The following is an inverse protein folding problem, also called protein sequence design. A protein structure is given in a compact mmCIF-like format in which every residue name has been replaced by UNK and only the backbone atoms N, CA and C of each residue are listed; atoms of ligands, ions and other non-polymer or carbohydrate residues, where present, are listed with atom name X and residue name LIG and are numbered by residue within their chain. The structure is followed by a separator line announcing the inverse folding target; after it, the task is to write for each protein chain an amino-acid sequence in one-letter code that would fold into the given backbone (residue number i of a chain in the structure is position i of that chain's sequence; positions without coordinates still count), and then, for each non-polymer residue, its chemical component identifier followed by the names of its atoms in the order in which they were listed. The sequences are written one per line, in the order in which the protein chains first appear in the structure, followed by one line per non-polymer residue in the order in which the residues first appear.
data_IF_252393391628
#
_entry.id   IF_252393391628
#
_cell.length_a   1.000
_cell.length_b   1.000
_cell.length_c   1.000
_cell.angle_alpha   90.00
_cell.angle_beta   90.00
_cell.angle_gamma   90.00
#
_symmetry.space_group_name_H-M   'P 1'
#
loop_
_entity.id
_entity.type
_entity.pdbx_description
1 polymer ?
#
# COMPACT_ATOMS: atom_id res chain seq x y z
N UNK A 1 -166.39 18.78 18.64
CA UNK A 1 -165.62 18.19 19.35
C UNK A 1 -164.32 19.63 20.26
N UNK A 2 -165.01 19.90 21.49
CA UNK A 2 -164.84 21.28 22.32
C UNK A 2 -163.09 20.33 22.85
N UNK A 3 -161.93 20.91 22.65
CA UNK A 3 -160.79 20.90 22.78
C UNK A 3 -161.20 21.11 24.58
N UNK A 4 -160.47 20.09 25.17
CA UNK A 4 -160.21 20.71 26.87
C UNK A 4 -159.07 21.92 26.93
N UNK A 5 -159.31 23.04 27.86
CA UNK A 5 -158.14 24.08 27.66
C UNK A 5 -157.00 23.82 28.22
N UNK A 6 -156.89 22.39 29.03
CA UNK A 6 -155.96 21.82 29.73
C UNK A 6 -154.88 21.17 28.36
N UNK A 7 -155.57 20.30 27.41
CA UNK A 7 -154.78 19.84 26.36
C UNK A 7 -154.33 20.74 25.17
N UNK A 8 -155.21 22.41 25.81
CA UNK A 8 -154.72 23.34 24.46
C UNK A 8 -153.47 23.73 25.36
N UNK A 9 -153.08 24.05 26.59
CA UNK A 9 -151.86 25.02 26.93
C UNK A 9 -150.46 23.96 27.43
N UNK A 10 -150.89 21.91 27.87
CA UNK A 10 -149.89 21.11 26.69
C UNK A 10 -149.30 21.11 25.37
N UNK A 11 -150.01 21.71 24.62
CA UNK A 11 -149.71 22.07 23.14
C UNK A 11 -148.89 22.98 23.01
N UNK A 12 -149.08 24.49 23.48
CA UNK A 12 -148.23 25.63 23.35
C UNK A 12 -147.06 24.96 24.12
N UNK A 13 -147.17 24.29 25.60
CA UNK A 13 -145.63 24.29 26.32
C UNK A 13 -144.96 23.34 25.67
N UNK A 14 -145.33 22.08 25.22
CA UNK A 14 -144.40 21.60 23.81
C UNK A 14 -143.83 22.79 22.90
N UNK A 15 -144.63 23.14 21.89
CA UNK A 15 -144.48 24.16 21.30
C UNK A 15 -143.52 24.61 21.49
N UNK A 16 -143.20 25.05 22.89
CA UNK A 16 -142.54 26.24 23.51
C UNK A 16 -140.81 25.56 23.77
N UNK A 17 -141.07 24.51 24.31
CA UNK A 17 -140.32 23.95 24.63
C UNK A 17 -139.27 23.00 23.28
N UNK A 18 -139.92 23.02 21.71
CA UNK A 18 -139.54 22.45 20.93
C UNK A 18 -139.03 23.92 20.29
N UNK A 19 -139.75 24.80 20.50
CA UNK A 19 -138.89 25.99 19.70
C UNK A 19 -137.61 26.67 20.42
N UNK A 20 -137.06 26.05 21.55
CA UNK A 20 -136.24 26.27 22.40
C UNK A 20 -135.20 25.46 21.85
N UNK A 21 -135.18 24.13 22.30
CA UNK A 21 -134.94 23.37 21.61
C UNK A 21 -133.89 23.45 20.37
N UNK A 22 -134.67 23.59 19.18
CA UNK A 22 -133.81 24.29 17.87
C UNK A 22 -134.05 25.52 18.02
N UNK A 23 -133.42 26.11 19.05
CA UNK A 23 -132.79 27.15 18.48
C UNK A 23 -131.48 27.49 19.29
N UNK A 24 -131.39 26.28 20.40
CA UNK A 24 -130.47 25.57 20.88
C UNK A 24 -129.15 24.67 20.10
N UNK A 25 -129.83 23.98 19.24
CA UNK A 25 -129.46 23.55 18.64
C UNK A 25 -129.14 24.02 17.32
N UNK A 26 -129.04 25.31 16.64
CA UNK A 26 -128.90 26.08 16.04
C UNK A 26 -127.59 26.87 16.23
N UNK A 27 -127.82 27.58 16.88
CA UNK A 27 -126.72 27.50 17.85
C UNK A 27 -125.85 26.82 18.22
N UNK A 28 -125.11 26.02 18.39
CA UNK A 28 -124.61 24.33 18.45
C UNK A 28 -123.80 24.84 17.46
N UNK A 29 -125.00 24.35 16.45
CA UNK A 29 -124.33 24.34 14.58
C UNK A 29 -123.46 25.49 14.11
N UNK A 30 -124.17 26.86 14.12
CA UNK A 30 -123.50 27.59 14.42
C UNK A 30 -121.67 27.56 15.14
N UNK A 31 -121.70 27.64 16.23
CA UNK A 31 -120.62 27.63 16.80
C UNK A 31 -119.49 26.46 16.42
N UNK A 32 -119.94 25.15 16.02
CA UNK A 32 -119.76 24.22 15.44
C UNK A 32 -118.94 24.66 13.91
N UNK A 33 -119.79 25.10 13.45
CA UNK A 33 -119.21 25.89 11.93
C UNK A 33 -118.17 26.86 12.15
N UNK A 34 -118.31 27.36 13.02
CA UNK A 34 -117.15 28.62 13.26
C UNK A 34 -115.84 27.85 13.86
N UNK A 35 -115.86 27.05 14.85
CA UNK A 35 -114.91 26.30 14.88
C UNK A 35 -114.06 24.96 14.20
N UNK A 36 -115.07 24.54 13.20
CA UNK A 36 -114.76 24.15 12.04
C UNK A 36 -113.90 25.03 10.98
N UNK A 37 -114.25 25.81 10.89
CA UNK A 37 -113.62 26.75 9.45
C UNK A 37 -112.08 27.48 10.47
N UNK A 38 -112.41 27.42 11.39
CA UNK A 38 -111.26 28.11 12.34
C UNK A 38 -109.91 27.39 11.62
N UNK A 39 -110.49 25.91 12.30
CA UNK A 39 -109.19 24.18 12.32
C UNK A 39 -108.75 24.48 10.67
N UNK A 40 -109.98 24.70 9.60
CA UNK A 40 -109.43 24.53 8.91
C UNK A 40 -108.02 25.56 8.41
N UNK A 41 -108.88 27.14 8.32
CA UNK A 41 -107.79 28.01 8.20
C UNK A 41 -106.35 27.81 9.32
N UNK A 42 -106.19 27.24 10.27
CA UNK A 42 -105.30 27.19 11.14
C UNK A 42 -104.54 25.95 10.34
N UNK A 43 -105.11 24.64 9.71
CA UNK A 43 -104.20 24.09 9.39
C UNK A 43 -103.51 24.17 7.54
N UNK A 44 -104.94 25.42 7.08
CA UNK A 44 -103.76 25.86 5.65
C UNK A 44 -102.58 26.30 6.13
N UNK A 45 -103.15 27.69 7.04
CA UNK A 45 -101.80 28.21 7.82
C UNK A 45 -100.45 27.45 7.97
N UNK A 46 -100.96 26.27 8.98
CA UNK A 46 -99.75 25.22 9.24
C UNK A 46 -99.06 25.02 7.54
N UNK A 47 -99.93 24.30 7.14
CA UNK A 47 -99.45 24.02 5.89
C UNK A 47 -98.27 24.72 5.08
N UNK A 48 -98.81 25.96 4.87
CA UNK A 48 -98.73 27.41 4.30
C UNK A 48 -96.64 27.73 5.07
N UNK A 49 -96.64 27.79 5.84
CA UNK A 49 -95.98 27.40 7.31
C UNK A 49 -94.43 26.32 7.10
N UNK A 50 -95.27 25.06 6.82
CA UNK A 50 -94.17 24.06 6.83
C UNK A 50 -93.58 24.37 5.26
N UNK A 51 -94.36 24.57 4.63
CA UNK A 51 -93.93 24.79 3.17
C UNK A 51 -92.62 25.68 2.93
N UNK A 52 -93.19 26.83 3.36
CA UNK A 52 -92.30 27.96 3.69
C UNK A 52 -90.94 27.35 4.32
N UNK A 53 -91.04 26.86 5.34
CA UNK A 53 -89.63 26.58 6.46
C UNK A 53 -88.82 25.50 5.92
N UNK A 54 -90.44 24.42 4.84
CA UNK A 54 -89.31 23.56 3.88
C UNK A 54 -87.98 24.00 2.81
N UNK A 55 -88.89 25.58 2.16
CA UNK A 55 -88.04 25.87 1.10
C UNK A 55 -87.27 26.98 1.48
N UNK A 56 -87.30 27.25 3.06
CA UNK A 56 -86.51 27.76 3.43
C UNK A 56 -84.72 27.33 4.10
N UNK A 57 -85.06 25.77 4.47
CA UNK A 57 -84.26 24.93 4.83
C UNK A 57 -83.17 24.31 3.64
N UNK A 58 -83.85 24.37 2.67
CA UNK A 58 -83.47 23.44 1.38
C UNK A 58 -82.59 25.05 0.93
N UNK A 59 -83.28 26.31 0.83
CA UNK A 59 -82.60 27.12 0.44
C UNK A 59 -80.88 27.25 1.16
N UNK A 60 -81.61 27.40 2.35
CA UNK A 60 -79.76 27.20 3.45
C UNK A 60 -79.04 25.93 3.20
N UNK A 61 -79.55 24.99 3.31
CA UNK A 61 -78.34 23.92 2.66
C UNK A 61 -78.04 24.14 1.12
N UNK A 62 -78.47 24.65 0.69
CA UNK A 62 -77.99 24.90 -0.80
C UNK A 62 -77.12 26.08 -0.45
N UNK A 63 -76.80 26.88 -0.32
CA UNK A 63 -76.13 27.95 0.51
C UNK A 63 -75.13 27.45 1.44
N UNK A 64 -75.37 26.94 2.02
CA UNK A 64 -74.00 26.41 2.66
C UNK A 64 -73.13 24.86 1.89
N UNK A 65 -74.47 24.41 1.16
CA UNK A 65 -73.69 23.17 0.06
C UNK A 65 -72.30 24.15 -0.26
N UNK A 66 -72.89 25.23 -1.25
CA UNK A 66 -72.36 26.69 -2.17
C UNK A 66 -70.95 27.15 -1.47
N UNK A 67 -71.12 27.10 -0.56
CA UNK A 67 -69.77 27.87 0.72
C UNK A 67 -69.10 26.29 1.08
N UNK A 68 -69.42 25.26 1.22
CA UNK A 68 -68.64 24.06 1.32
C UNK A 68 -67.46 23.88 0.15
N UNK A 69 -68.36 23.55 -1.05
CA UNK A 69 -67.63 23.86 -1.77
C UNK A 69 -66.44 24.32 -2.28
N UNK A 70 -66.63 26.23 -1.97
CA UNK A 70 -65.83 27.07 -2.66
C UNK A 70 -65.06 27.10 -1.49
N UNK A 71 -64.86 26.61 -0.62
CA UNK A 71 -64.20 26.56 0.48
C UNK A 71 -62.68 25.25 0.26
N UNK A 72 -63.56 24.18 0.16
CA UNK A 72 -63.52 23.01 -0.63
C UNK A 72 -61.72 23.23 -1.70
N UNK A 73 -62.44 24.22 -2.56
CA UNK A 73 -62.14 24.52 -3.97
C UNK A 73 -60.71 25.20 -3.63
N UNK A 74 -60.95 26.71 -2.72
CA UNK A 74 -59.94 27.48 -2.21
C UNK A 74 -58.57 26.47 -1.56
N UNK A 75 -59.00 25.87 -0.15
CA UNK A 75 -58.23 24.84 0.02
C UNK A 75 -57.43 23.71 -0.72
N UNK A 76 -57.95 23.50 -1.62
CA UNK A 76 -57.64 22.73 -2.89
C UNK A 76 -55.87 23.02 -3.79
N UNK A 77 -56.65 24.87 -4.14
CA UNK A 77 -55.84 25.47 -4.73
C UNK A 77 -54.74 26.02 -3.81
N UNK A 78 -54.87 26.46 -2.48
CA UNK A 78 -53.90 26.50 -1.53
C UNK A 78 -52.68 25.14 -1.66
N UNK A 79 -53.00 23.77 -1.43
CA UNK A 79 -52.44 22.71 -1.72
C UNK A 79 -52.06 22.66 -2.78
N UNK A 80 -52.44 22.63 -3.68
CA UNK A 80 -51.75 22.43 -4.91
C UNK A 80 -50.39 23.96 -5.07
N UNK A 81 -51.06 24.68 -4.77
CA UNK A 81 -49.95 25.90 -4.61
C UNK A 81 -48.55 25.70 -3.81
N UNK A 82 -48.98 25.28 -2.40
CA UNK A 82 -47.99 25.01 -1.75
C UNK A 82 -47.34 23.78 -2.09
N UNK A 83 -47.54 22.82 -3.04
CA UNK A 83 -46.79 21.50 -3.30
C UNK A 83 -46.05 21.73 -4.62
N UNK A 84 -46.40 22.83 -5.23
CA UNK A 84 -45.79 23.54 -6.83
C UNK A 84 -44.81 23.76 -5.74
N UNK A 85 -44.69 24.84 -4.65
CA UNK A 85 -43.62 25.83 -4.03
C UNK A 85 -42.51 24.71 -3.55
N UNK A 86 -42.99 23.95 -3.05
CA UNK A 86 -42.02 22.70 -2.40
C UNK A 86 -41.87 21.99 -2.95
N UNK A 87 -42.17 22.03 -4.51
CA UNK A 87 -41.24 21.00 -5.37
C UNK A 87 -39.87 21.81 -5.91
N UNK A 88 -40.26 23.49 -6.01
CA UNK A 88 -39.56 24.25 -6.69
C UNK A 88 -38.37 24.55 -5.65
N UNK A 89 -38.58 24.82 -4.09
CA UNK A 89 -37.39 24.84 -3.00
C UNK A 89 -36.69 23.37 -3.35
N UNK A 90 -37.14 21.74 -3.01
CA UNK A 90 -36.60 21.25 -3.23
C UNK A 90 -35.71 20.57 -3.82
N UNK A 91 -36.12 21.19 -5.53
CA UNK A 91 -35.57 21.17 -6.41
C UNK A 91 -33.87 22.04 -6.13
N UNK A 92 -34.18 23.29 -5.85
CA UNK A 92 -33.16 24.44 -5.41
C UNK A 92 -32.47 24.12 -4.10
N UNK A 93 -32.78 22.97 -3.12
CA UNK A 93 -31.95 22.72 -2.20
C UNK A 93 -31.71 21.54 -2.75
N UNK A 94 -31.64 20.23 -3.60
CA UNK A 94 -31.00 19.73 -3.85
C UNK A 94 -30.03 20.10 -4.70
N UNK A 95 -30.33 20.87 -5.88
CA UNK A 95 -29.12 21.73 -6.56
C UNK A 95 -27.98 22.64 -5.56
N UNK A 96 -28.17 23.07 -4.60
CA UNK A 96 -27.49 23.77 -3.95
C UNK A 96 -26.35 22.66 -3.12
N UNK A 97 -27.23 21.65 -2.54
CA UNK A 97 -26.16 20.32 -1.60
C UNK A 97 -25.43 19.60 -2.83
N UNK A 98 -26.07 19.37 -4.54
CA UNK A 98 -24.60 19.22 -5.31
C UNK A 98 -23.82 19.79 -5.70
N UNK A 99 -24.21 21.11 -5.95
CA UNK A 99 -23.31 22.36 -5.76
C UNK A 99 -22.33 22.23 -4.78
N UNK A 100 -22.39 21.77 -3.78
CA UNK A 100 -21.88 22.07 -2.75
C UNK A 100 -20.98 20.88 -2.66
N UNK A 101 -21.47 19.63 -2.83
CA UNK A 101 -20.94 18.38 -3.11
C UNK A 101 -19.98 18.49 -4.06
N UNK A 102 -19.75 18.68 -4.99
CA UNK A 102 -18.76 19.22 -5.95
C UNK A 102 -17.87 19.49 -5.93
N UNK A 103 -18.23 21.00 -4.94
CA UNK A 103 -17.23 22.09 -4.60
C UNK A 103 -16.06 21.41 -3.72
N UNK A 104 -16.96 20.86 -2.30
CA UNK A 104 -16.25 20.02 -1.58
C UNK A 104 -15.43 18.47 -2.21
N UNK A 105 -15.71 17.89 -3.25
CA UNK A 105 -15.37 16.68 -3.55
C UNK A 105 -14.07 17.36 -4.55
N UNK A 106 -14.31 18.29 -5.46
CA UNK A 106 -13.24 19.17 -6.00
C UNK A 106 -12.11 19.29 -4.94
N UNK A 107 -12.44 20.43 -4.24
CA UNK A 107 -11.19 20.58 -3.14
C UNK A 107 -10.31 19.73 -2.29
N UNK A 108 -11.37 18.57 -2.34
CA UNK A 108 -10.36 17.60 -1.66
C UNK A 108 -9.98 16.67 -2.89
N UNK A 109 -9.96 16.66 -3.84
CA UNK A 109 -9.08 16.08 -4.32
C UNK A 109 -8.02 16.44 -5.29
N UNK A 110 -8.25 18.27 -5.06
CA UNK A 110 -6.85 18.87 -5.38
C UNK A 110 -6.14 18.89 -4.73
N UNK A 111 -6.69 19.10 -3.40
CA UNK A 111 -5.55 18.72 -1.95
C UNK A 111 -5.00 17.38 -1.90
N UNK A 112 -5.79 16.63 -1.69
CA UNK A 112 -4.95 15.07 -1.83
C UNK A 112 -3.81 14.62 -2.97
N UNK A 113 -4.11 15.66 -4.14
CA UNK A 113 -3.35 15.08 -5.22
C UNK A 113 -2.03 16.12 -5.10
N UNK A 114 -2.29 16.96 -4.76
CA UNK A 114 -1.42 18.18 -4.10
C UNK A 114 -0.44 17.52 -2.82
N UNK A 115 -0.98 17.03 -2.06
CA UNK A 115 -0.07 16.20 -1.03
C UNK A 115 0.42 15.05 -1.32
N UNK A 116 -0.09 14.49 -2.58
CA UNK A 116 0.62 13.49 -2.87
C UNK A 116 1.64 13.74 -3.73
N UNK A 117 1.45 14.31 -4.42
CA UNK A 117 2.66 15.18 -5.22
C UNK A 117 3.66 15.54 -4.40
N UNK A 118 3.54 16.53 -2.74
CA UNK A 118 4.38 16.73 -2.21
C UNK A 118 4.95 15.40 -1.81
N UNK A 119 4.54 14.25 -1.23
CA UNK A 119 5.02 13.34 -0.55
C UNK A 119 5.90 12.21 -1.58
N UNK A 120 5.41 12.54 -2.71
CA UNK A 120 6.60 12.19 -3.61
C UNK A 120 7.87 12.69 -4.51
N UNK A 121 7.74 14.04 -4.65
CA UNK A 121 8.92 14.80 -4.42
C UNK A 121 9.68 14.18 -3.37
N UNK A 122 9.25 14.84 -2.09
CA UNK A 122 10.28 14.51 -0.60
C UNK A 122 10.73 12.63 -0.74
N UNK A 123 10.22 12.15 -1.29
CA UNK A 123 10.61 10.98 -1.26
C UNK A 123 11.97 10.90 -2.40
N UNK A 124 10.94 10.70 -3.78
CA UNK A 124 12.49 10.87 -4.67
C UNK A 124 13.59 11.98 -3.67
N UNK A 125 13.37 13.22 -3.53
CA UNK A 125 14.73 14.13 -2.94
C UNK A 125 15.39 12.96 -1.40
N UNK A 126 14.54 11.92 -0.96
CA UNK A 126 15.33 11.20 0.10
C UNK A 126 15.95 10.32 -0.48
N UNK A 127 15.56 9.31 -1.84
CA UNK A 127 16.46 8.44 -2.11
C UNK A 127 17.50 8.86 -3.43
N UNK A 128 17.60 9.95 -3.89
CA UNK A 128 18.13 10.80 -4.60
C UNK A 128 19.68 10.48 -3.32
N UNK A 129 19.26 11.68 -2.32
CA UNK A 129 20.26 11.72 -0.74
C UNK A 129 20.98 10.43 -0.92
N UNK A 130 20.21 9.51 -0.66
CA UNK A 130 20.44 7.96 0.26
C UNK A 130 21.73 7.79 -1.36
N UNK A 131 21.36 7.30 -2.09
CA UNK A 131 22.22 7.02 -3.42
C UNK A 131 23.49 7.90 -3.39
N UNK A 132 23.53 9.31 -3.12
CA UNK A 132 24.56 10.27 -3.29
C UNK A 132 25.42 9.06 -1.99
N UNK A 133 24.66 9.35 -0.58
CA UNK A 133 25.54 8.42 0.26
C UNK A 133 26.16 7.21 0.17
N UNK A 134 25.18 6.24 -0.36
CA UNK A 134 25.56 4.82 -0.65
C UNK A 134 26.61 5.00 -1.85
N UNK A 135 27.35 6.16 -2.85
CA UNK A 135 27.76 6.03 -4.07
C UNK A 135 29.28 6.24 -3.11
N UNK A 136 29.20 8.00 -2.26
CA UNK A 136 30.08 8.28 -1.95
C UNK A 136 30.64 7.21 -0.81
N UNK A 137 30.03 6.26 0.15
CA UNK A 137 30.53 5.01 1.03
C UNK A 137 31.20 3.84 0.22
N UNK A 138 30.50 3.47 -0.52
CA UNK A 138 31.26 2.74 -2.02
C UNK A 138 32.28 3.11 -2.52
N UNK A 139 32.45 4.41 -2.63
CA UNK A 139 33.61 5.07 -3.61
C UNK A 139 34.91 5.09 -2.19
N UNK A 140 34.11 5.56 -0.88
CA UNK A 140 35.18 5.27 0.13
C UNK A 140 35.74 3.92 0.52
N UNK A 141 34.96 2.93 0.08
CA UNK A 141 35.36 1.36 0.74
C UNK A 141 36.44 0.99 -0.24
N UNK A 142 36.17 1.40 -1.92
CA UNK A 142 36.94 1.46 -2.44
C UNK A 142 38.43 1.68 -2.42
N UNK A 143 38.39 3.00 -2.57
CA UNK A 143 39.68 3.80 -2.14
C UNK A 143 40.31 3.30 -0.70
N UNK A 144 40.23 2.63 -0.06
CA UNK A 144 40.44 2.06 1.48
C UNK A 144 40.90 0.81 1.06
N UNK A 145 40.20 -0.29 0.42
CA UNK A 145 40.23 -1.51 -0.14
C UNK A 145 41.63 -1.38 -0.71
N UNK A 146 41.37 -0.43 -2.12
CA UNK A 146 42.45 -0.39 -3.11
C UNK A 146 44.30 0.27 -2.19
N UNK A 147 43.87 0.90 -1.66
CA UNK A 147 45.08 1.33 -0.46
C UNK A 147 46.06 0.31 0.19
N UNK A 148 44.75 -0.76 0.65
CA UNK A 148 44.72 -1.73 1.51
C UNK A 148 45.99 -3.02 0.42
N UNK A 149 45.55 -2.88 -0.57
CA UNK A 149 45.84 -4.34 -1.59
C UNK A 149 47.25 -3.68 -2.19
N UNK A 150 47.45 -2.24 -2.53
CA UNK A 150 48.97 -1.67 -2.90
C UNK A 150 49.69 -2.11 -1.74
N UNK A 151 49.34 -1.77 -0.32
CA UNK A 151 50.46 -2.17 0.50
C UNK A 151 50.62 -3.45 0.53
N UNK A 152 49.27 -4.41 0.98
CA UNK A 152 49.57 -5.78 0.56
C UNK A 152 51.25 -6.39 -0.51
N UNK A 153 50.42 -5.70 -1.34
CA UNK A 153 51.52 -5.81 -2.96
C UNK A 153 52.98 -5.47 -2.62
N UNK A 154 53.06 -4.04 -2.37
CA UNK A 154 54.38 -3.72 -1.75
C UNK A 154 55.49 -4.23 -0.30
N UNK A 155 54.11 -5.29 0.36
CA UNK A 155 55.39 -6.30 1.61
C UNK A 155 55.46 -7.20 0.65
N UNK A 156 54.37 -7.98 -0.18
CA UNK A 156 55.01 -9.40 -1.01
C UNK A 156 55.97 -8.88 -1.92
N UNK A 157 56.24 -7.42 -2.32
CA UNK A 157 57.39 -7.31 -3.64
C UNK A 157 58.15 -7.49 -2.62
N UNK A 158 58.27 -6.61 -1.37
CA UNK A 158 59.36 -6.77 -0.82
C UNK A 158 60.01 -7.60 -0.13
N UNK A 159 59.53 -8.87 -0.12
CA UNK A 159 59.28 -10.35 0.53
C UNK A 159 59.93 -11.14 -0.43
N UNK A 160 59.46 -11.35 -1.67
CA UNK A 160 59.79 -11.82 -2.87
C UNK A 160 61.39 -11.18 -3.64
N UNK A 161 61.73 -10.39 -3.33
CA UNK A 161 62.53 -9.14 -3.66
C UNK A 161 64.02 -9.69 -2.87
N UNK A 162 63.62 -10.22 -1.33
CA UNK A 162 64.63 -10.49 -0.59
C UNK A 162 64.81 -11.69 -1.02
N UNK A 163 63.75 -12.50 -0.85
CA UNK A 163 64.11 -14.38 -1.20
C UNK A 163 65.07 -14.12 -2.54
N UNK A 164 64.86 -13.39 -3.49
CA UNK A 164 65.73 -13.61 -5.11
C UNK A 164 67.30 -13.28 -4.57
N UNK A 165 67.21 -12.27 -3.69
CA UNK A 165 68.10 -11.71 -3.59
C UNK A 165 69.32 -12.78 -2.67
N UNK A 166 68.63 -13.15 -1.48
CA UNK A 166 69.13 -14.30 -0.86
C UNK A 166 69.53 -15.53 -1.77
N UNK A 167 68.51 -15.91 -2.85
CA UNK A 167 68.95 -17.00 -3.97
C UNK A 167 70.17 -16.68 -4.55
N UNK A 168 70.51 -15.36 -4.83
CA UNK A 168 71.22 -15.22 -5.78
C UNK A 168 73.05 -15.16 -4.97
N UNK A 169 72.45 -14.62 -3.24
CA UNK A 169 73.63 -14.97 -2.59
C UNK A 169 74.50 -15.94 -2.40
N UNK A 170 73.14 -17.55 -1.65
CA UNK A 170 73.90 -18.80 -1.67
C UNK A 170 74.45 -18.94 -3.50
N UNK A 171 73.86 -18.71 -4.74
CA UNK A 171 74.32 -18.73 -5.23
C UNK A 171 76.07 -18.40 -5.63
N UNK A 172 76.16 -17.45 -5.37
CA UNK A 172 77.31 -17.04 -5.49
C UNK A 172 78.07 -17.66 -4.67
N UNK A 173 78.08 -17.54 -3.41
CA UNK A 173 78.57 -18.34 -2.14
C UNK A 173 78.65 -20.20 -3.01
N UNK A 174 78.30 -20.34 -3.29
CA UNK A 174 78.07 -22.09 -3.69
C UNK A 174 79.30 -22.04 -5.15
N UNK A 175 79.15 -21.22 -5.58
CA UNK A 175 80.19 -20.88 -7.56
C UNK A 175 81.59 -20.37 -6.61
N UNK A 176 81.61 -19.48 -5.35
CA UNK A 176 83.35 -19.15 -4.86
C UNK A 176 83.26 -20.56 -4.85
N UNK A 177 83.21 -20.83 -3.74
CA UNK A 177 83.15 -22.23 -3.05
C UNK A 177 84.23 -23.23 -3.98
N UNK A 178 82.89 -23.41 -4.82
CA UNK A 178 83.59 -24.48 -6.19
C UNK A 178 84.32 -24.08 -7.16
N UNK A 179 84.55 -22.98 -7.39
CA UNK A 179 85.88 -21.85 -7.49
C UNK A 179 87.10 -22.38 -6.61
N UNK A 180 87.32 -22.21 -5.49
CA UNK A 180 88.17 -22.81 -4.51
C UNK A 180 88.61 -24.06 -4.68
N UNK A 181 87.48 -24.66 -4.56
CA UNK A 181 88.09 -26.05 -5.04
C UNK A 181 88.69 -26.62 -6.36
N UNK A 182 88.35 -26.07 -7.32
CA UNK A 182 89.20 -25.94 -8.36
C UNK A 182 90.11 -25.58 -8.80
N UNK A 183 90.26 -24.56 -7.83
CA UNK A 183 91.78 -23.15 -8.06
C UNK A 183 92.70 -24.83 -7.12
N UNK A 184 92.07 -24.95 -5.96
CA UNK A 184 93.27 -26.21 -5.06
C UNK A 184 93.19 -27.48 -5.86
N UNK A 185 92.19 -28.21 -6.15
CA UNK A 185 92.88 -29.19 -7.37
C UNK A 185 93.76 -29.19 -8.55
N UNK A 186 93.68 -27.47 -9.24
CA UNK A 186 94.95 -27.25 -10.04
C UNK A 186 96.05 -27.54 -9.75
N UNK A 187 95.90 -26.77 -8.43
CA UNK A 187 97.09 -26.43 -7.30
C UNK A 187 98.35 -28.03 -7.46
N UNK A 188 97.20 -28.43 -6.72
CA UNK A 188 97.70 -30.42 -6.21
C UNK A 188 98.17 -31.34 -8.11
N UNK A 189 97.60 -30.71 -8.98
CA UNK A 189 97.78 -31.19 -10.27
C UNK A 189 99.42 -30.55 -10.63
N UNK A 190 99.54 -29.59 -10.47
CA UNK A 190 100.52 -28.78 -10.84
C UNK A 190 101.64 -28.99 -9.40
N UNK A 191 101.59 -29.30 -8.57
CA UNK A 191 102.29 -30.09 -7.90
C UNK A 191 102.88 -31.49 -7.88
N UNK A 192 101.62 -32.38 -8.72
CA UNK A 192 102.22 -33.84 -8.69
C UNK A 192 103.31 -33.62 -10.41
N UNK A 193 102.76 -32.75 -11.12
CA UNK A 193 103.50 -32.83 -12.19
C UNK A 193 104.99 -31.97 -11.74
N UNK A 194 105.04 -30.84 -10.79
CA UNK A 194 106.51 -30.92 -10.60
C UNK A 194 107.09 -32.22 -9.85
N UNK A 195 106.48 -32.56 -9.22
CA UNK A 195 107.11 -34.26 -8.06
C UNK A 195 107.87 -35.10 -9.33
N UNK A 196 106.95 -35.28 -10.04
CA UNK A 196 107.28 -35.97 -11.78
C UNK A 196 108.35 -35.33 -12.13
N UNK A 197 108.50 -33.95 -12.41
CA UNK A 197 109.80 -33.29 -12.86
C UNK A 197 111.06 -33.71 -12.20
N UNK A 198 110.78 -34.01 -11.45
CA UNK A 198 111.88 -33.58 -10.06
C UNK A 198 112.71 -35.14 -10.19
N UNK A 199 111.64 -36.05 -10.26
CA UNK A 199 112.03 -37.46 -9.81
C UNK A 199 112.69 -37.53 -11.39
N UNK A 200 112.16 -37.18 -12.99
CA UNK A 200 113.01 -36.98 -13.71
C UNK A 200 114.74 -36.09 -13.85
N UNK A 201 114.88 -35.42 -13.49
CA UNK A 201 115.66 -34.61 -13.02
C UNK A 201 116.59 -35.77 -12.10
N UNK A 202 116.14 -36.07 -11.22
CA UNK A 202 117.18 -36.70 -10.31
C UNK A 202 117.23 -38.28 -10.88
N UNK A 203 116.57 -38.73 -11.38
CA UNK A 203 117.39 -40.09 -12.27
C UNK A 203 118.28 -39.89 -13.27
N UNK A 204 118.07 -38.37 -14.23
CA UNK A 204 119.22 -38.16 -14.86
C UNK A 204 120.21 -37.94 -14.41
N UNK A 205 120.30 -37.20 -13.13
CA UNK A 205 121.55 -36.78 -12.46
C UNK A 205 121.91 -37.83 -11.72
N UNK A 206 121.23 -38.64 -11.23
CA UNK A 206 121.95 -40.48 -10.87
C UNK A 206 122.86 -41.35 -12.10
N UNK A 207 121.80 -41.10 -13.06
CA UNK A 207 122.45 -41.49 -14.10
C UNK A 207 123.86 -41.01 -14.94
N UNK A 208 123.90 -39.24 -14.67
CA UNK A 208 125.09 -38.72 -14.84
C UNK A 208 126.31 -39.11 -13.56
N UNK A 209 125.76 -39.21 -12.65
CA UNK A 209 126.74 -39.43 -11.57
C UNK A 209 127.44 -41.15 -11.27
N UNK A 210 126.80 -41.71 -11.33
CA UNK A 210 126.24 -43.21 -11.69
C UNK A 210 127.88 -43.94 -12.52
N UNK A 211 127.74 -43.33 -13.76
CA UNK A 211 128.24 -43.35 -14.68
C UNK A 211 129.56 -42.48 -14.77
N UNK A 212 129.59 -41.50 -14.07
CA UNK A 212 131.13 -41.10 -13.61
C UNK A 212 131.92 -41.56 -12.51
N UNK A 213 131.35 -42.31 -11.44
CA UNK A 213 131.93 -42.33 -10.19
C UNK A 213 131.88 -43.84 -9.48
N UNK A 214 131.52 -44.93 -10.26
CA UNK A 214 131.27 -46.08 -10.11
C UNK A 214 132.63 -46.74 -10.68
N UNK A 215 133.96 -47.24 -10.19
CA UNK A 215 134.74 -47.77 -10.24
C UNK A 215 134.40 -49.13 -11.49
N UNK A 216 134.87 -49.70 -12.54
CA UNK A 216 134.14 -50.62 -13.43
C UNK A 216 134.38 -51.56 -12.53
N UNK A 217 134.74 -52.73 -11.27
CA UNK A 217 134.91 -53.72 -10.52
C UNK A 217 133.78 -53.49 -9.62
N UNK A 218 133.42 -52.55 -9.07
CA UNK A 218 132.00 -52.30 -8.40
C UNK A 218 130.66 -52.18 -9.46
N UNK A 219 130.83 -52.02 -10.69
CA UNK A 219 129.88 -51.68 -11.27
C UNK A 219 129.95 -53.41 -11.46
N UNK A 220 130.67 -54.11 -11.75
CA UNK A 220 130.75 -55.26 -12.30
C UNK A 220 129.82 -56.35 -11.14
N UNK A 221 130.12 -55.83 -9.70
CA UNK A 221 129.84 -56.47 -8.56
C UNK A 221 128.14 -56.32 -8.77
N UNK A 222 127.75 -55.14 -8.44
CA UNK A 222 126.20 -54.56 -8.87
C UNK A 222 125.53 -55.48 -10.08
N UNK A 223 125.88 -55.60 -10.93
CA UNK A 223 125.35 -56.30 -11.84
C UNK A 223 125.42 -57.51 -11.48
N UNK A 224 126.63 -58.29 -11.22
CA UNK A 224 126.14 -59.33 -10.81
C UNK A 224 125.77 -59.77 -9.57
N UNK A 225 125.24 -58.46 -8.59
CA UNK A 225 124.44 -58.58 -7.38
C UNK A 225 122.87 -58.36 -8.02
N UNK A 226 122.21 -57.80 -8.96
CA UNK A 226 120.94 -57.61 -9.51
C UNK A 226 121.11 -58.52 -10.46
N UNK A 227 121.63 -59.24 -10.93
CA UNK A 227 121.45 -60.49 -12.07
C UNK A 227 121.67 -61.72 -10.59
N UNK A 228 121.72 -61.53 -10.00
CA UNK A 228 121.47 -62.97 -8.86
C UNK A 228 120.53 -62.87 -7.94
N UNK A 229 119.84 -61.80 -7.59
CA UNK A 229 118.85 -60.59 -7.47
C UNK A 229 117.75 -61.45 -7.91
N UNK A 230 117.79 -61.28 -9.54
CA UNK A 230 116.61 -61.61 -10.31
C UNK A 230 116.79 -63.24 -10.73
N UNK A 231 117.94 -63.45 -10.68
CA UNK A 231 117.95 -65.29 -10.70
C UNK A 231 116.92 -65.70 -9.20
N UNK A 232 116.89 -65.41 -8.11
CA UNK A 232 116.34 -65.72 -6.59
C UNK A 232 114.97 -65.69 -6.95
N UNK A 233 114.75 -64.51 -7.70
CA UNK A 233 113.18 -64.04 -7.81
C UNK A 233 112.62 -64.83 -8.65
N UNK A 234 113.58 -65.59 -9.59
CA UNK A 234 113.23 -66.05 -10.97
C UNK A 234 113.34 -67.86 -11.12
N UNK A 235 113.87 -68.18 -9.51
CA UNK A 235 113.93 -69.40 -9.37
C UNK A 235 112.70 -70.16 -8.71
N UNK A 236 112.02 -69.01 -7.68
CA UNK A 236 110.61 -69.54 -6.86
C UNK A 236 109.42 -68.92 -8.19
N UNK A 237 108.99 -69.81 -8.84
CA UNK A 237 107.75 -70.07 -8.95
C UNK A 237 106.97 -70.74 -8.11
#
# INVERSE_FOLDING_TARGET
MVIDPLVFFDLVIALFVVSIALTAIALSYSQMLKKFNAYQKEADELMAQVHKDGADLLENARIKAGQIIEDAIKKAAEIIGSSNNLNAQSKKILDQALDTLLKHQTSYFEKASSDFLEAYKRELDSLKQKNIEIVKNVSKDIEEDTIKEVKDFDNILQKETFAAQKIVEDKIEDEYSLAQKNVEEYKNEMLKKAEEEIYRILETVSKLTLGKSIPLAEHEQLIIEALEKAKKDGIGE
#
